data_IF_637872851700
#
_entry.id   IF_637872851700
#
_cell.length_a   1.000
_cell.length_b   1.000
_cell.length_c   1.000
_cell.angle_alpha   90.00
_cell.angle_beta   90.00
_cell.angle_gamma   90.00
#
_symmetry.space_group_name_H-M   'P 1'
#
loop_
_entity.id
_entity.type
_entity.pdbx_description
1 polymer ?
#
# COMPACT_ATOMS: atom_id res chain seq x y z
N UNK A 1 -3.51 -11.91 -22.16
CA UNK A 1 -3.50 -11.45 -20.71
C UNK A 1 -4.46 -10.69 -20.91
N UNK A 2 -5.30 -11.10 -19.79
CA UNK A 2 -6.57 -9.59 -19.50
C UNK A 2 -6.23 -8.51 -19.24
N UNK A 3 -5.50 -8.76 -18.08
CA UNK A 3 -5.18 -7.31 -17.37
C UNK A 3 -5.80 -6.78 -16.75
N UNK A 4 -6.65 -7.50 -16.16
CA UNK A 4 -7.84 -7.35 -14.71
C UNK A 4 -7.44 -7.49 -13.32
N UNK A 5 -8.18 -7.01 -12.50
CA UNK A 5 -7.30 -6.87 -11.07
C UNK A 5 -9.20 -8.16 -10.60
N UNK A 6 -8.46 -8.58 -9.01
CA UNK A 6 -9.62 -9.39 -8.32
C UNK A 6 -10.39 -8.52 -7.29
N UNK A 7 -9.73 -7.31 -6.92
CA UNK A 7 -9.90 -6.54 -6.11
C UNK A 7 -11.42 -5.88 -5.93
N UNK A 8 -11.78 -5.05 -4.79
CA UNK A 8 -12.99 -5.18 -4.70
C UNK A 8 -13.27 -3.77 -5.54
N UNK A 9 -14.47 -3.30 -6.04
CA UNK A 9 -14.68 -2.42 -6.12
C UNK A 9 -16.71 -2.12 -6.81
N UNK A 10 -17.00 -1.00 -6.58
CA UNK A 10 -18.24 -0.97 -6.86
C UNK A 10 -18.62 -0.37 -8.36
N UNK A 11 -19.96 -0.52 -8.98
CA UNK A 11 -19.82 -0.02 -10.46
C UNK A 11 -19.11 1.71 -10.96
N UNK A 12 -18.41 2.05 -11.57
CA UNK A 12 -17.95 3.23 -11.74
C UNK A 12 -17.39 3.96 -10.56
N UNK A 13 -17.28 3.27 -9.69
CA UNK A 13 -16.20 3.62 -8.36
C UNK A 13 -14.88 4.04 -8.25
N UNK A 14 -14.24 5.42 -7.57
CA UNK A 14 -13.35 5.62 -7.83
C UNK A 14 -12.25 4.82 -7.27
N UNK A 15 -12.61 4.05 -6.15
CA UNK A 15 -11.20 2.96 -5.51
C UNK A 15 -11.57 1.92 -5.95
N UNK A 16 -10.14 0.78 -6.53
CA UNK A 16 -10.23 -0.15 -7.11
C UNK A 16 -9.28 -0.80 -6.29
N UNK A 17 -9.85 -1.57 -5.05
CA UNK A 17 -9.51 -1.67 -3.76
C UNK A 17 -8.71 -3.38 -3.76
N UNK A 18 -7.98 -3.80 -4.69
CA UNK A 18 -7.09 -4.78 -5.01
C UNK A 18 -5.52 -5.30 -4.54
N UNK A 19 -5.27 -6.32 -4.34
CA UNK A 19 -4.12 -7.35 -4.33
C UNK A 19 -3.08 -6.54 -5.66
N UNK A 20 -2.02 -6.42 -4.89
CA UNK A 20 -0.03 -6.22 -6.17
C UNK A 20 0.52 -7.07 -5.98
N UNK A 21 0.34 -8.33 -6.76
CA UNK A 21 1.44 -9.27 -6.89
C UNK A 21 2.67 -8.77 -7.16
N UNK A 22 2.86 -8.24 -7.67
CA UNK A 22 4.08 -7.37 -8.48
C UNK A 22 4.08 -5.86 -7.91
N UNK A 23 5.40 -5.21 -7.83
CA UNK A 23 5.83 -3.83 -8.11
C UNK A 23 6.86 -3.18 -9.02
N UNK A 24 7.06 -4.75 -9.98
CA UNK A 24 8.16 -4.41 -10.56
C UNK A 24 8.70 -3.04 -11.54
N UNK A 25 9.98 -2.52 -11.15
CA UNK A 25 10.23 -1.21 -11.70
C UNK A 25 10.51 -1.49 -13.30
N UNK A 26 10.17 -0.12 -13.81
CA UNK A 26 9.90 0.01 -15.48
C UNK A 26 11.34 -0.04 -15.57
N UNK A 27 12.72 0.08 -15.05
CA UNK A 27 13.74 -0.47 -15.17
C UNK A 27 14.64 -0.71 -13.69
N UNK A 28 15.53 -1.94 -13.74
CA UNK A 28 16.20 -2.41 -12.58
C UNK A 28 17.52 -2.25 -12.92
N UNK A 29 18.02 -0.70 -13.63
CA UNK A 29 19.17 -0.49 -13.82
C UNK A 29 19.84 -0.47 -14.93
N UNK A 30 19.73 -1.93 -15.80
CA UNK A 30 20.45 -2.70 -16.76
C UNK A 30 19.46 -2.31 -17.58
N UNK A 31 18.01 -1.09 -17.77
CA UNK A 31 17.48 -0.95 -18.72
C UNK A 31 16.04 -1.30 -18.90
N UNK A 32 15.43 -0.78 -19.82
CA UNK A 32 14.06 -1.40 -20.03
C UNK A 32 13.95 -3.06 -19.42
N UNK A 33 12.47 -2.89 -18.10
CA UNK A 33 11.77 -4.22 -18.20
C UNK A 33 10.92 -4.15 -18.76
N UNK A 34 10.51 -5.04 -19.75
CA UNK A 34 9.49 -5.70 -20.10
C UNK A 34 8.42 -5.95 -19.01
N UNK A 35 8.61 -7.12 -18.21
CA UNK A 35 7.87 -7.65 -17.69
C UNK A 35 6.92 -7.15 -17.08
N UNK A 36 7.29 -5.48 -16.88
CA UNK A 36 6.36 -4.48 -16.12
C UNK A 36 5.12 -4.25 -16.82
N UNK A 37 4.80 -4.96 -18.09
CA UNK A 37 3.62 -4.80 -18.37
C UNK A 37 2.21 -6.20 -18.51
N UNK A 38 3.17 -7.09 -17.93
CA UNK A 38 2.36 -8.21 -17.17
C UNK A 38 1.34 -7.57 -15.98
N UNK A 39 2.02 -6.37 -15.53
CA UNK A 39 1.19 -5.98 -14.28
C UNK A 39 0.99 -4.71 -14.18
N UNK A 40 -0.11 -4.86 -15.56
CA UNK A 40 -1.06 -3.31 -15.71
C UNK A 40 -1.70 -2.79 -14.84
N UNK A 41 -2.68 -4.06 -14.33
CA UNK A 41 -3.67 -4.35 -13.51
C UNK A 41 -3.11 -4.08 -11.95
N UNK A 42 -1.66 -4.54 -11.71
CA UNK A 42 -0.98 -4.92 -10.35
C UNK A 42 -1.15 -6.37 -9.67
N UNK A 43 -2.01 -7.22 -10.50
CA UNK A 43 -2.02 -8.49 -10.03
C UNK A 43 -1.84 -9.61 -11.24
N UNK A 44 -1.19 -10.50 -10.90
CA UNK A 44 -1.19 -11.66 -11.87
C UNK A 44 -1.38 -13.07 -11.40
N UNK A 45 -2.23 -13.85 -11.85
CA UNK A 45 -2.82 -15.00 -11.09
C UNK A 45 -2.01 -16.17 -10.87
N UNK A 46 -0.97 -16.28 -11.82
CA UNK A 46 0.50 -16.83 -11.87
C UNK A 46 1.33 -16.48 -10.51
N UNK A 47 1.25 -15.77 -9.66
CA UNK A 47 1.93 -15.34 -8.91
C UNK A 47 1.55 -16.06 -7.45
N UNK A 48 2.19 -16.11 -6.55
CA UNK A 48 2.30 -16.87 -5.14
C UNK A 48 2.35 -16.10 -4.33
N UNK A 49 2.57 -14.80 -4.50
CA UNK A 49 2.65 -13.80 -3.22
C UNK A 49 2.24 -12.24 -3.59
N UNK A 50 1.66 -11.43 -2.63
CA UNK A 50 1.09 -10.27 -2.53
C UNK A 50 2.20 -9.17 -1.99
N UNK A 51 2.27 -8.34 -2.34
CA UNK A 51 2.84 -7.08 -1.57
C UNK A 51 2.27 -6.50 -1.02
N UNK A 52 0.79 -6.43 -1.11
CA UNK A 52 -0.29 -5.67 -0.61
C UNK A 52 -1.74 -5.16 -1.16
N UNK A 53 -2.21 -4.20 -0.54
CA UNK A 53 -3.34 -3.39 -0.70
C UNK A 53 -3.13 -1.99 -1.53
N UNK A 54 -3.50 -1.76 -2.77
CA UNK A 54 -3.37 -0.49 -2.79
C UNK A 54 -5.26 -0.15 -3.56
N UNK A 55 -5.33 1.27 -3.83
CA UNK A 55 -6.72 1.84 -3.78
C UNK A 55 -7.06 1.75 -5.05
N UNK A 56 -6.13 2.03 -6.12
CA UNK A 56 -6.61 2.54 -7.80
C UNK A 56 -5.91 1.43 -8.81
N UNK A 57 -6.50 1.25 -9.50
CA UNK A 57 -6.40 0.25 -10.89
C UNK A 57 -6.79 0.36 -11.84
N UNK A 58 -6.13 0.16 -13.09
CA UNK A 58 -6.81 0.42 -14.14
C UNK A 58 -7.18 -1.34 -14.27
N UNK A 59 -8.14 -1.42 -15.22
CA UNK A 59 -8.83 -2.84 -15.70
C UNK A 59 -8.60 -2.87 -17.65
N UNK A 60 -8.13 -3.89 -17.74
CA UNK A 60 -7.79 -4.75 -19.41
C UNK A 60 -7.14 -3.64 -20.39
N UNK A 61 -6.02 -2.48 -19.61
CA UNK A 61 -5.26 -1.62 -20.31
C UNK A 61 -3.60 -2.37 -20.47
N UNK A 62 -2.96 -1.90 -21.84
CA UNK A 62 -1.96 -2.31 -22.12
C UNK A 62 -1.20 -1.77 -21.63
N UNK A 63 -1.21 -0.53 -21.08
CA UNK A 63 -0.05 0.38 -20.37
C UNK A 63 -0.62 0.70 -19.24
N UNK A 64 0.48 0.98 -17.48
CA UNK A 64 0.15 1.18 -16.46
C UNK A 64 0.78 2.39 -15.67
N UNK A 65 -0.51 2.81 -14.63
CA UNK A 65 -0.33 4.17 -14.07
C UNK A 65 -0.87 3.25 -12.56
N UNK A 66 -1.13 4.17 -11.91
CA UNK A 66 -1.81 4.16 -10.42
C UNK A 66 -1.03 3.35 -9.36
N UNK A 67 -1.96 2.15 -8.49
CA UNK A 67 -1.24 1.52 -7.55
C UNK A 67 -1.24 2.33 -6.47
N UNK A 68 -2.35 3.64 -6.14
CA UNK A 68 -1.63 4.49 -5.00
C UNK A 68 -2.39 3.88 -3.37
N UNK A 69 -1.73 4.20 -2.54
CA UNK A 69 -1.50 3.80 -1.29
C UNK A 69 -1.59 2.26 -1.44
N UNK A 70 -0.63 1.99 -1.13
CA UNK A 70 -0.20 0.51 -0.99
C UNK A 70 -0.34 0.04 0.86
N UNK A 71 -1.13 -0.67 1.05
CA UNK A 71 -1.15 -0.73 2.64
C UNK A 71 -0.71 -2.54 3.18
N UNK A 72 -0.03 -2.98 3.98
CA UNK A 72 0.37 -3.93 4.15
C UNK A 72 0.13 -4.37 5.60
N UNK A 73 -0.64 -5.38 6.10
CA UNK A 73 -0.59 -5.90 7.19
C UNK A 73 0.65 -6.76 7.61
N UNK A 74 1.38 -6.73 8.77
CA UNK A 74 2.43 -8.03 9.01
C UNK A 74 2.55 -7.94 10.72
N UNK A 75 2.85 -8.93 10.77
CA UNK A 75 3.18 -9.60 12.02
C UNK A 75 4.80 -9.53 12.25
N UNK A 76 5.30 -9.53 13.17
CA UNK A 76 6.96 -9.55 13.81
C UNK A 76 7.90 -8.58 13.01
N UNK A 77 9.29 -8.60 12.93
CA UNK A 77 9.60 -7.98 12.42
C UNK A 77 9.62 -6.83 11.93
N UNK A 78 9.64 -5.47 11.43
CA UNK A 78 9.63 -4.07 10.71
C UNK A 78 9.96 -4.12 9.70
N UNK A 79 9.62 -4.49 8.38
CA UNK A 79 10.14 -4.37 7.64
C UNK A 79 10.21 -3.51 6.55
N UNK A 80 10.50 -2.23 5.33
CA UNK A 80 9.74 -1.45 5.03
C UNK A 80 10.14 -1.97 3.35
N UNK A 81 10.64 -2.91 2.68
CA UNK A 81 10.75 -2.81 1.71
C UNK A 81 9.72 -4.37 1.35
N UNK A 82 9.61 -4.18 -0.27
CA UNK A 82 8.57 -5.35 -0.84
C UNK A 82 9.40 -7.16 -0.69
N UNK A 83 10.59 -6.88 -0.93
CA UNK A 83 11.59 -8.41 -0.98
C UNK A 83 11.40 -8.11 -2.21
N UNK A 84 11.15 -9.90 -2.68
CA UNK A 84 11.54 -10.17 -4.35
C UNK A 84 10.25 -11.30 -4.55
N UNK A 85 9.52 -11.63 -5.53
CA UNK A 85 8.83 -12.48 -5.63
C UNK A 85 9.27 -14.18 -5.35
N UNK A 86 10.78 -14.24 -5.59
CA UNK A 86 11.79 -15.47 -4.84
C UNK A 86 11.76 -15.30 -3.70
N UNK A 87 12.41 -14.22 -3.31
CA UNK A 87 13.48 -13.98 -1.89
C UNK A 87 11.93 -12.74 -1.03
N UNK A 88 10.61 -13.47 -0.76
CA UNK A 88 9.89 -12.90 -0.05
C UNK A 88 9.85 -12.37 1.42
N UNK A 89 10.95 -13.23 1.95
CA UNK A 89 11.23 -12.96 3.31
C UNK A 89 12.11 -12.05 3.46
N UNK A 90 12.83 -11.15 2.32
CA UNK A 90 13.40 -10.62 2.50
C UNK A 90 12.83 -8.65 2.73
N UNK A 91 11.38 -9.00 2.78
CA UNK A 91 10.31 -8.24 2.84
C UNK A 91 9.30 -8.46 3.48
N UNK A 92 8.04 -6.94 3.51
CA UNK A 92 6.75 -7.10 3.94
C UNK A 92 6.09 -7.96 2.84
N UNK A 93 6.48 -8.51 1.90
CA UNK A 93 5.71 -9.48 1.10
C UNK A 93 5.09 -10.34 2.18
N UNK A 94 4.19 -11.30 1.45
CA UNK A 94 3.37 -12.40 1.82
C UNK A 94 3.15 -13.61 0.79
N UNK A 95 3.50 -14.78 1.11
CA UNK A 95 3.00 -15.86 0.25
C UNK A 95 1.49 -15.88 0.20
N UNK A 96 0.69 -16.39 -0.47
CA UNK A 96 -0.41 -16.99 -0.88
C UNK A 96 -1.11 -17.83 -1.35
N UNK A 97 -1.93 -18.68 -1.13
CA UNK A 97 -2.59 -19.48 -2.50
C UNK A 97 -4.17 -19.04 -2.50
N UNK A 98 -4.63 -19.74 -4.11
CA UNK A 98 -5.15 -19.50 -4.68
C UNK A 98 -6.66 -20.24 -3.69
N UNK A 99 -6.08 -21.25 -2.92
CA UNK A 99 -7.68 -21.98 -1.84
C UNK A 99 -7.87 -21.43 -1.18
N UNK A 100 -7.13 -20.43 -0.65
CA UNK A 100 -7.72 -19.46 0.17
C UNK A 100 -7.85 -18.10 -0.33
N UNK A 101 -7.94 -17.76 -1.02
CA UNK A 101 -8.40 -16.36 -1.88
C UNK A 101 -9.75 -16.64 -2.43
N UNK A 102 -10.70 -15.19 -2.39
CA UNK A 102 -12.40 -15.72 -2.64
C UNK A 102 -12.19 -14.01 -3.68
N UNK A 103 -13.06 -14.46 -4.52
CA UNK A 103 -13.42 -12.79 -4.76
C UNK A 103 -14.77 -13.05 -5.40
N UNK A 104 -15.38 -12.10 -5.21
CA UNK A 104 -16.77 -11.59 -5.65
C UNK A 104 -17.55 -10.06 -5.91
N UNK A 105 -18.21 -9.85 -6.46
CA UNK A 105 -18.77 -8.43 -6.77
C UNK A 105 -18.64 -7.64 -5.29
N UNK A 106 -17.76 -6.92 -5.45
CA UNK A 106 -17.57 -6.14 -4.37
C UNK A 106 -16.78 -6.18 -3.03
N UNK A 107 -16.69 -7.50 -3.21
CA UNK A 107 -15.32 -8.09 -1.91
C UNK A 107 -14.16 -9.28 -2.39
N UNK A 108 -13.44 -9.09 -1.99
CA UNK A 108 -12.16 -10.00 -2.00
C UNK A 108 -11.74 -10.30 -0.51
N UNK A 109 -11.00 -11.63 -0.51
CA UNK A 109 -10.08 -11.75 0.77
C UNK A 109 -9.03 -12.95 0.25
N UNK A 110 -8.03 -12.38 0.98
CA UNK A 110 -6.99 -13.38 0.94
C UNK A 110 -6.48 -13.64 2.36
N UNK A 111 -5.94 -15.50 2.62
CA UNK A 111 -4.59 -15.18 3.55
C UNK A 111 -3.43 -15.27 3.38
N UNK A 112 -2.88 -14.15 3.95
CA UNK A 112 -1.15 -14.04 4.17
C UNK A 112 -0.51 -15.20 4.91
N UNK A 113 0.00 -16.11 4.01
CA UNK A 113 0.56 -17.08 4.81
C UNK A 113 1.59 -16.62 5.56
N UNK A 114 2.44 -15.91 5.56
CA UNK A 114 3.70 -15.84 5.77
C UNK A 114 3.44 -14.77 7.12
N UNK A 115 2.37 -14.13 7.91
CA UNK A 115 1.73 -13.48 8.90
C UNK A 115 0.65 -13.59 9.35
N UNK A 116 0.16 -15.61 9.17
CA UNK A 116 -1.35 -15.31 9.39
C UNK A 116 -2.33 -14.59 9.85
N UNK A 117 -2.55 -13.63 8.80
CA UNK A 117 -3.35 -12.76 8.76
C UNK A 117 -4.72 -12.89 7.36
N UNK A 118 -5.76 -12.80 7.77
CA UNK A 118 -6.52 -13.01 7.25
C UNK A 118 -6.99 -11.47 6.63
N UNK A 119 -7.06 -10.87 5.06
CA UNK A 119 -7.16 -9.76 4.29
C UNK A 119 -8.56 -9.79 4.20
N UNK A 120 -9.16 -8.57 4.47
CA UNK A 120 -10.80 -8.89 3.62
C UNK A 120 -10.52 -7.48 3.01
N UNK A 121 -11.48 -6.84 2.07
CA UNK A 121 -11.69 -6.24 0.86
C UNK A 121 -12.95 -5.70 0.86
N UNK A 122 -13.46 -4.57 0.80
CA UNK A 122 -14.53 -3.76 0.23
C UNK A 122 -14.53 -2.36 -0.20
N UNK A 123 -15.53 -1.91 -1.15
CA UNK A 123 -15.23 -0.26 -1.05
C UNK A 123 -17.10 0.24 -1.57
N UNK A 124 -16.57 1.18 -1.47
CA UNK A 124 -18.11 1.94 -2.00
C UNK A 124 -17.67 3.12 -2.88
N UNK A 125 -18.10 4.18 -3.18
CA UNK A 125 -18.08 4.89 -4.62
C UNK A 125 -16.63 5.73 -4.53
N UNK A 126 -15.91 6.34 -3.06
CA UNK A 126 -14.77 6.69 -2.96
C UNK A 126 -14.00 6.49 -1.72
N UNK A 127 -14.25 5.27 -1.19
CA UNK A 127 -13.48 4.90 0.16
C UNK A 127 -13.31 3.55 -0.03
N UNK A 128 -11.91 2.87 0.02
CA UNK A 128 -12.04 1.12 0.43
C UNK A 128 -11.80 1.39 1.78
N UNK A 129 -12.45 -0.19 1.70
CA UNK A 129 -12.54 -0.66 3.72
C UNK A 129 -11.86 -1.90 3.59
N UNK A 130 -11.39 -2.14 4.77
CA UNK A 130 -9.94 -3.27 5.15
C UNK A 130 -10.70 -3.60 6.68
N UNK A 131 -10.76 -5.07 6.78
CA UNK A 131 -10.84 -5.75 7.85
C UNK A 131 -9.34 -6.80 7.56
N UNK A 132 -8.37 -6.74 9.06
CA UNK A 132 -7.47 -7.67 9.21
C UNK A 132 -7.82 -8.62 10.20
N UNK A 133 -7.91 -9.77 10.12
CA UNK A 133 -8.02 -10.47 11.24
C UNK A 133 -6.88 -11.11 11.97
N UNK A 134 -6.60 -11.35 12.99
CA UNK A 134 -4.78 -11.28 13.39
C UNK A 134 -5.40 -13.09 13.69
N UNK A 135 -4.89 -14.22 13.83
CA UNK A 135 -4.79 -15.16 14.45
C UNK A 135 -4.25 -15.19 15.59
N UNK A 136 -2.96 -14.73 15.66
CA UNK A 136 -2.10 -14.30 16.84
C UNK A 136 -2.19 -13.11 17.48
N UNK A 137 -1.73 -12.97 18.74
CA UNK A 137 -1.23 -12.03 19.42
C UNK A 137 -0.27 -11.46 19.51
N UNK A 138 0.01 -10.08 19.98
CA UNK A 138 1.39 -9.56 19.79
C UNK A 138 1.02 -8.03 19.09
N UNK A 139 2.43 -7.73 19.08
CA UNK A 139 2.73 -6.07 18.55
C UNK A 139 2.00 -6.53 16.72
N UNK A 140 1.79 -6.05 16.27
CA UNK A 140 1.81 -6.04 14.78
C UNK A 140 1.73 -4.81 14.06
N UNK A 141 2.17 -4.45 12.85
CA UNK A 141 2.08 -3.45 11.80
C UNK A 141 1.23 -2.92 10.55
N UNK A 142 0.87 -2.19 10.27
CA UNK A 142 0.60 -1.63 9.42
C UNK A 142 1.47 -0.64 8.46
N UNK A 143 1.68 -1.59 7.51
CA UNK A 143 2.76 -0.45 6.67
C UNK A 143 1.86 0.32 5.18
N UNK A 144 2.11 1.45 5.41
CA UNK A 144 2.02 2.54 4.15
C UNK A 144 3.30 2.69 2.97
N UNK A 145 3.03 2.01 2.25
CA UNK A 145 4.09 2.40 0.68
C UNK A 145 3.53 3.21 0.33
N UNK A 146 3.77 4.44 0.34
CA UNK A 146 3.68 5.63 -0.71
C UNK A 146 4.30 5.70 -1.96
N UNK A 147 5.46 4.70 -1.91
CA UNK A 147 6.28 4.84 -2.92
C UNK A 147 5.95 4.09 -4.10
N UNK A 148 5.35 2.92 -3.51
CA UNK A 148 4.62 1.70 -4.61
C UNK A 148 3.91 2.62 -5.40
N UNK A 149 3.90 1.53 -6.43
CA UNK A 149 2.67 2.06 -7.19
C UNK A 149 2.90 1.40 -9.07
N UNK A 150 2.41 1.33 -9.35
CA UNK A 150 2.08 0.35 -10.74
C UNK A 150 2.77 0.85 -11.64
N UNK A 151 4.08 0.29 -12.33
CA UNK A 151 5.01 0.90 -13.39
C UNK A 151 5.82 2.12 -12.38
N UNK A 152 6.15 1.76 -11.54
CA UNK A 152 7.14 2.33 -10.66
C UNK A 152 8.79 2.63 -11.07
N UNK A 153 9.58 3.91 -11.14
CA UNK A 153 10.60 4.36 -11.68
C UNK A 153 11.48 5.71 -10.60
N UNK A 154 12.50 5.45 -10.45
CA UNK A 154 13.07 6.57 -9.75
C UNK A 154 13.06 7.99 -9.98
N UNK A 155 12.12 8.74 -9.82
CA UNK A 155 11.41 10.37 -10.49
C UNK A 155 10.04 10.30 -10.37
N UNK A 156 9.71 8.99 -10.51
CA UNK A 156 7.44 9.09 -10.86
C UNK A 156 7.14 9.93 -9.99
N UNK A 157 7.60 9.15 -8.39
CA UNK A 157 6.72 10.16 -7.06
C UNK A 157 7.89 11.33 -7.18
N UNK A 158 7.01 12.55 -7.13
CA UNK A 158 7.52 13.64 -7.15
C UNK A 158 7.29 14.51 -5.33
N UNK A 159 6.24 14.71 -4.68
CA UNK A 159 6.45 14.56 -3.44
C UNK A 159 5.26 13.71 -2.61
N UNK A 160 5.32 12.88 -1.89
CA UNK A 160 4.65 12.65 -0.86
C UNK A 160 4.34 13.35 0.60
N UNK A 161 3.17 13.51 1.52
CA UNK A 161 2.99 13.87 2.25
C UNK A 161 1.88 12.64 3.36
N UNK A 162 1.82 12.74 4.48
CA UNK A 162 1.55 11.74 5.48
C UNK A 162 1.40 12.93 6.97
N UNK A 163 0.24 12.79 7.20
CA UNK A 163 -0.01 13.30 8.34
C UNK A 163 -0.68 12.65 9.76
N UNK A 164 -0.37 12.49 10.82
CA UNK A 164 -1.08 12.21 12.13
C UNK A 164 -1.74 12.44 13.07
N UNK A 165 -3.24 13.14 12.36
CA UNK A 165 -4.01 14.27 12.94
C UNK A 165 -4.69 14.11 14.35
N UNK A 166 -4.39 12.61 14.58
CA UNK A 166 -4.71 11.88 16.07
C UNK A 166 -4.34 10.72 16.52
N UNK A 167 -4.89 9.92 17.56
CA UNK A 167 -4.18 8.28 17.39
C UNK A 167 -5.12 7.36 16.58
N UNK A 168 -6.06 7.89 15.49
CA UNK A 168 -6.53 7.10 14.91
C UNK A 168 -7.07 7.88 13.28
N UNK A 169 -6.84 8.71 13.02
CA UNK A 169 -6.65 9.15 12.01
C UNK A 169 -5.63 9.57 11.43
N UNK A 170 -5.62 9.25 10.12
CA UNK A 170 -4.14 10.04 9.26
C UNK A 170 -4.40 10.27 7.88
N UNK A 171 -3.90 11.35 7.73
CA UNK A 171 -4.21 11.81 6.16
C UNK A 171 -2.85 12.37 5.24
N UNK A 172 -2.95 12.57 4.10
CA UNK A 172 -1.70 12.77 2.96
C UNK A 172 -2.24 12.80 1.59
N UNK A 173 -1.13 12.83 1.11
CA UNK A 173 -1.41 12.83 -0.62
C UNK A 173 -0.11 12.22 -1.14
N UNK A 174 -0.28 12.42 -2.36
CA UNK A 174 1.02 12.11 -3.45
C UNK A 174 1.29 12.62 -4.68
N UNK A 175 1.80 13.18 -5.46
CA UNK A 175 1.84 13.84 -6.63
C UNK A 175 3.31 13.23 -7.24
N UNK A 176 2.22 12.66 -7.99
CA UNK A 176 3.19 11.73 -9.18
C UNK A 176 3.54 12.23 -10.98
N UNK A 177 4.56 12.32 -11.56
CA UNK A 177 4.62 11.79 -12.79
C UNK A 177 4.45 10.30 -13.67
N UNK A 178 3.64 10.76 -14.65
CA UNK A 178 3.60 9.00 -15.30
C UNK A 178 3.00 9.19 -16.68
N UNK A 179 2.08 8.50 -17.44
CA UNK A 179 1.37 8.54 -17.97
C UNK A 179 0.49 9.43 -17.88
N UNK A 180 -0.41 10.00 -16.78
CA UNK A 180 -1.00 11.14 -16.54
C UNK A 180 0.36 12.16 -16.11
N UNK A 181 0.42 13.19 -16.74
CA UNK A 181 1.81 13.88 -16.87
C UNK A 181 1.73 14.66 -15.07
N UNK A 182 0.68 14.91 -14.38
CA UNK A 182 0.34 15.81 -13.32
C UNK A 182 -0.72 15.22 -12.47
N UNK A 183 -0.43 13.65 -11.47
CA UNK A 183 -1.25 13.43 -10.80
C UNK A 183 -0.87 13.77 -9.34
N UNK A 184 -2.12 14.29 -8.72
CA UNK A 184 -2.33 14.65 -7.14
C UNK A 184 -3.73 13.62 -6.78
N UNK A 185 -2.89 12.90 -5.60
CA UNK A 185 -4.36 11.82 -5.14
C UNK A 185 -3.84 12.35 -3.32
N UNK A 186 -5.03 12.26 -2.54
CA UNK A 186 -5.20 12.39 -1.62
C UNK A 186 -5.85 11.36 -0.97
N UNK A 187 -5.47 11.50 0.62
CA UNK A 187 -6.60 10.49 1.15
C UNK A 187 -6.79 10.67 2.31
N UNK A 188 -7.52 10.37 2.99
CA UNK A 188 -7.98 10.49 4.85
C UNK A 188 -8.51 8.84 5.12
N UNK A 189 -7.27 8.27 5.95
CA UNK A 189 -7.59 7.26 6.20
C UNK A 189 -7.49 7.22 8.18
N UNK A 190 -8.99 5.80 8.34
CA UNK A 190 -9.05 6.05 9.63
C UNK A 190 -9.05 4.18 10.35
N UNK A 191 -8.35 4.09 11.39
CA UNK A 191 -8.17 3.01 12.10
C UNK A 191 -8.93 2.85 12.77
N UNK A 192 -9.39 1.46 13.18
CA UNK A 192 -10.34 1.13 14.12
C UNK A 192 -9.64 1.14 15.74
N UNK A 193 -8.52 1.13 15.50
CA UNK A 193 -7.80 1.22 16.82
C UNK A 193 -6.77 2.09 17.24
N UNK A 194 -6.43 2.69 18.17
CA UNK A 194 -5.67 3.64 18.69
C UNK A 194 -4.36 3.19 18.41
N UNK A 195 -3.24 3.95 17.58
CA UNK A 195 -1.98 3.54 16.87
C UNK A 195 -1.57 3.65 18.19
N UNK A 196 -0.56 2.71 18.62
CA UNK A 196 0.28 2.80 19.40
C UNK A 196 2.18 3.69 19.78
N UNK A 197 2.27 2.97 18.49
CA UNK A 197 3.31 4.30 17.94
C UNK A 197 3.77 3.97 16.45
N UNK A 198 4.25 4.83 15.64
CA UNK A 198 4.37 5.19 14.30
C UNK A 198 5.79 5.73 14.02
N UNK A 199 6.28 5.80 12.70
CA UNK A 199 7.46 6.40 11.61
C UNK A 199 7.13 6.19 10.43
N UNK A 200 8.62 6.76 9.83
CA UNK A 200 8.63 6.38 8.82
C UNK A 200 10.05 5.92 8.02
N UNK A 201 10.34 5.42 6.93
CA UNK A 201 11.73 5.82 6.21
C UNK A 201 11.63 6.50 5.16
N UNK A 202 12.29 7.50 5.06
CA UNK A 202 12.13 8.09 3.48
C UNK A 202 13.84 7.74 2.76
N UNK A 203 13.50 7.06 1.85
CA UNK A 203 14.77 6.20 0.94
C UNK A 203 15.71 7.35 -0.09
N UNK A 204 15.13 9.18 0.04
CA UNK A 204 15.44 9.75 -1.23
C UNK A 204 16.62 10.16 -0.35
N UNK A 205 17.82 10.82 -1.04
CA UNK A 205 18.56 11.32 -0.78
C UNK A 205 18.39 13.01 -0.28
N UNK A 206 18.79 13.01 0.62
CA UNK A 206 18.09 14.61 1.45
C UNK A 206 19.74 15.40 1.88
N UNK A 207 20.07 16.32 1.05
CA UNK A 207 21.17 16.90 1.12
C UNK A 207 21.07 18.00 1.95
N UNK A 208 19.82 18.72 2.62
CA UNK A 208 19.74 19.60 3.26
C UNK A 208 17.95 19.33 4.35
N UNK A 209 17.87 19.13 5.50
CA UNK A 209 17.23 18.78 5.81
C UNK A 209 16.63 19.96 6.82
N UNK A 210 17.48 21.33 6.99
CA UNK A 210 17.11 22.25 7.56
C UNK A 210 17.15 22.23 9.12
N UNK A 211 16.14 22.65 9.58
CA UNK A 211 16.13 22.39 11.54
C UNK A 211 15.67 21.66 11.44
N UNK A 212 15.02 20.79 10.84
CA UNK A 212 13.91 19.12 11.09
C UNK A 212 15.24 18.38 11.76
N UNK A 213 16.49 18.40 11.43
CA UNK A 213 17.67 17.68 11.91
C UNK A 213 17.75 17.52 13.42
N UNK A 214 16.95 18.33 14.19
CA UNK A 214 16.74 18.83 15.69
C UNK A 214 15.72 17.60 16.16
N UNK A 215 14.82 17.09 15.36
CA UNK A 215 13.63 16.52 15.55
C UNK A 215 14.25 14.93 15.41
N UNK A 216 13.62 14.10 16.21
CA UNK A 216 13.26 12.51 15.29
C UNK A 216 12.25 12.30 14.80
N UNK A 217 12.45 12.71 13.65
CA UNK A 217 11.44 12.16 12.74
C UNK A 217 10.55 10.91 12.36
N UNK A 218 11.77 10.48 13.02
CA UNK A 218 11.26 8.97 12.60
C UNK A 218 10.62 7.91 13.33
N UNK A 219 10.43 8.73 14.80
CA UNK A 219 9.28 7.88 15.96
C UNK A 219 8.13 9.03 16.17
N UNK A 220 7.16 8.55 16.40
CA UNK A 220 5.85 9.65 16.63
C UNK A 220 5.98 10.93 16.46
N UNK A 221 6.91 11.58 15.21
CA UNK A 221 6.23 12.50 14.60
C UNK A 221 5.51 12.91 13.28
N UNK A 222 4.67 13.98 14.13
CA UNK A 222 2.93 13.96 13.50
C UNK A 222 3.30 14.19 11.58
N UNK A 223 4.15 14.17 11.29
CA UNK A 223 4.50 14.52 9.45
C UNK A 223 5.91 13.81 8.92
N UNK A 224 5.15 13.48 7.77
CA UNK A 224 6.00 12.47 7.01
C UNK A 224 6.21 12.56 5.75
N UNK A 225 7.82 13.32 5.20
CA UNK A 225 7.69 13.74 3.76
C UNK A 225 8.70 13.15 3.07
N UNK A 226 8.53 13.61 1.65
CA UNK A 226 9.77 13.23 1.01
C UNK A 226 9.53 12.18 -0.53
N UNK A 227 10.41 12.01 -1.40
CA UNK A 227 10.00 11.33 -2.37
C UNK A 227 10.05 9.77 -2.72
N UNK A 228 10.21 9.04 -1.39
CA UNK A 228 10.34 8.12 -1.47
C UNK A 228 10.05 7.15 0.63
N UNK A 229 8.87 7.63 0.93
CA UNK A 229 8.37 7.47 2.15
C UNK A 229 7.57 6.44 2.20
N UNK A 230 7.89 5.55 2.88
CA UNK A 230 7.21 4.53 3.74
C UNK A 230 7.07 4.84 5.38
N UNK A 231 5.55 4.65 5.93
CA UNK A 231 5.07 4.65 7.19
C UNK A 231 4.69 3.46 7.52
N UNK A 232 4.87 3.02 8.46
CA UNK A 232 4.18 1.72 9.21
C UNK A 232 3.50 2.56 10.66
N UNK A 233 2.64 1.80 11.04
CA UNK A 233 1.63 2.07 11.91
C UNK A 233 1.76 0.59 13.10
N UNK A 234 1.84 0.74 14.49
CA UNK A 234 1.94 -0.08 15.38
C UNK A 234 0.44 -0.11 16.21
N UNK A 235 0.24 -1.64 16.27
CA UNK A 235 -0.94 -2.19 17.31
C UNK A 235 -0.99 -3.08 18.03
N UNK A 236 -1.25 -3.38 18.96
CA UNK A 236 -1.18 -4.28 19.83
C UNK A 236 -2.72 -5.42 19.21
N UNK A 237 -2.18 -6.34 18.76
CA UNK A 237 -3.51 -7.36 18.66
C UNK A 237 -4.11 -8.05 19.29
N UNK A 238 -4.78 -8.97 19.74
CA UNK A 238 -5.30 -10.27 20.11
C UNK A 238 -5.42 -11.39 19.21
N UNK A 239 -5.30 -12.90 19.44
CA UNK A 239 -5.58 -13.87 18.93
C UNK A 239 -7.18 -13.57 18.40
N UNK A 240 -7.53 -13.64 17.34
CA UNK A 240 -9.42 -13.51 16.39
C UNK A 240 -9.60 -11.82 16.29
N UNK A 241 -8.60 -10.94 16.65
CA UNK A 241 -9.27 -9.31 16.81
C UNK A 241 -9.04 -9.07 15.33
N UNK A 242 -9.75 -7.95 15.21
CA UNK A 242 -10.09 -7.40 13.96
C UNK A 242 -9.30 -6.06 13.49
N UNK A 243 -8.48 -5.69 12.98
CA UNK A 243 -8.05 -3.85 12.67
C UNK A 243 -8.87 -3.67 11.77
N UNK A 244 -9.73 -2.72 11.18
CA UNK A 244 -10.45 -2.00 10.51
C UNK A 244 -9.75 -0.87 9.92
N UNK A 245 -9.72 -0.84 8.80
CA UNK A 245 -8.80 0.57 7.83
C UNK A 245 -10.07 1.02 7.02
N UNK A 246 -10.79 2.16 6.79
CA UNK A 246 -11.49 2.84 6.06
C UNK A 246 -9.92 4.27 5.51
N UNK A 247 -10.30 4.10 4.10
CA UNK A 247 -9.64 4.91 3.57
C UNK A 247 -10.09 5.86 2.65
N UNK A 248 -10.57 6.60 2.31
CA UNK A 248 -11.34 7.72 1.83
C UNK A 248 -9.97 8.21 0.79
N UNK A 249 -10.49 8.39 -0.64
CA UNK A 249 -9.47 8.98 -2.14
C UNK A 249 -10.41 10.20 -2.66
N UNK A 250 -9.50 11.12 -2.29
CA UNK A 250 -10.04 12.60 -3.31
C UNK A 250 -8.45 12.74 -4.36
N UNK A 251 -8.60 13.91 -5.30
CA UNK A 251 -8.08 14.09 -6.11
C UNK A 251 -7.92 15.63 -5.93
N UNK A 252 -8.52 16.45 -4.81
CA UNK A 252 -8.91 18.05 -4.69
C UNK A 252 -7.97 18.14 -3.34
N UNK A 253 -7.81 17.22 -2.14
CA UNK A 253 -7.68 17.44 -0.71
C UNK A 253 -7.86 16.24 0.18
N UNK A 254 -7.49 17.11 1.44
CA UNK A 254 -7.29 15.78 2.39
C UNK A 254 -9.14 16.11 2.98
N UNK A 255 -9.58 17.44 3.25
CA UNK A 255 -10.52 17.56 3.64
C UNK A 255 -11.71 17.17 2.75
#
# INVERSE_FOLDING_TARGET
>A
MGHTYPGATVPFGMVQLSPDTDTIPYSGGEGYNRDVYAYCAGYQYSDQTICGFSHTHFSGTGHSDLGDFLLMPTTGPLKLNPGTRVHPETGYRSRFSHEKEIASPGYYSVMLDDYDILAELTATERVGFHRYTYHNEGETNLVLDMAAGIYNYPGKNIWQFIRVENDTLITGYRQTRGWARTRYIYFAMVVSKPISSYGYENKESVIYNGFYRKFNEKENFPEMVGANVKAWFRFNMRAGEQLQVKMALSAVSTE
#
